data_IF_450036307146
#
_entry.id   IF_450036307146
#
_cell.length_a   1.000
_cell.length_b   1.000
_cell.length_c   1.000
_cell.angle_alpha   90.00
_cell.angle_beta   90.00
_cell.angle_gamma   90.00
#
_symmetry.space_group_name_H-M   'P 1'
#
loop_
_entity.id
_entity.type
_entity.pdbx_description
1 polymer ?
#
# COMPACT_ATOMS: atom_id res chain seq x y z
N UNK A 1 -3.43 -11.61 -8.81
CA UNK A 1 -2.59 -10.19 -8.55
C UNK A 1 -0.54 -10.68 -8.97
N UNK A 2 -0.49 -11.05 -7.84
CA UNK A 2 1.32 -11.20 -7.27
C UNK A 2 1.71 -12.56 -8.36
N UNK A 3 0.94 -13.58 -8.29
CA UNK A 3 0.79 -15.41 -8.56
C UNK A 3 0.97 -14.97 -10.03
N UNK A 4 0.56 -14.05 -10.49
CA UNK A 4 0.63 -13.70 -12.31
C UNK A 4 2.12 -13.01 -12.74
N UNK A 5 2.77 -12.40 -11.72
CA UNK A 5 4.08 -11.65 -12.13
C UNK A 5 5.13 -12.57 -12.41
N UNK A 6 5.99 -12.56 -13.37
CA UNK A 6 7.03 -13.15 -14.06
C UNK A 6 8.35 -12.21 -13.43
N UNK A 7 9.32 -12.71 -12.39
CA UNK A 7 10.33 -11.96 -11.49
C UNK A 7 11.27 -11.51 -12.56
N UNK A 8 11.14 -12.21 -14.07
CA UNK A 8 12.51 -11.56 -14.73
C UNK A 8 12.22 -10.26 -15.59
N UNK A 9 10.58 -10.08 -15.48
CA UNK A 9 10.11 -8.95 -16.26
C UNK A 9 9.87 -7.54 -15.58
N UNK A 10 10.51 -7.88 -14.22
CA UNK A 10 10.47 -6.79 -13.51
C UNK A 10 11.82 -5.84 -14.07
N UNK A 11 10.99 -4.21 -14.11
CA UNK A 11 12.09 -3.26 -14.49
C UNK A 11 12.14 -2.90 -13.11
N UNK A 12 13.62 -3.18 -12.90
CA UNK A 12 14.01 -2.84 -12.25
C UNK A 12 15.01 -1.45 -11.90
N UNK A 13 14.98 -0.11 -13.39
CA UNK A 13 15.12 0.82 -13.21
C UNK A 13 13.91 1.80 -13.21
N UNK A 14 13.00 1.03 -13.16
CA UNK A 14 11.64 1.81 -12.80
C UNK A 14 11.32 1.66 -11.79
N UNK A 15 11.21 0.35 -11.14
CA UNK A 15 11.13 0.44 -9.47
C UNK A 15 12.13 1.24 -8.64
N UNK A 16 13.28 1.25 -8.67
CA UNK A 16 14.69 1.57 -8.38
C UNK A 16 14.26 2.98 -8.11
N UNK A 17 14.08 4.16 -9.03
CA UNK A 17 13.29 5.41 -9.90
C UNK A 17 11.84 5.80 -8.84
N UNK A 18 11.08 4.87 -8.85
CA UNK A 18 10.07 5.24 -8.13
C UNK A 18 10.40 5.34 -6.26
N UNK A 19 10.80 4.09 -6.06
CA UNK A 19 11.30 3.94 -4.47
C UNK A 19 12.25 4.99 -4.31
N UNK A 20 13.20 5.79 -4.67
CA UNK A 20 13.90 6.51 -4.56
C UNK A 20 12.93 7.90 -4.14
N UNK A 21 12.33 8.31 -6.01
CA UNK A 21 11.14 9.39 -5.27
C UNK A 21 10.66 9.33 -4.34
N UNK A 22 10.14 8.39 -3.94
CA UNK A 22 9.03 8.31 -2.82
C UNK A 22 9.84 8.33 -1.84
N UNK A 23 10.92 8.00 -1.31
CA UNK A 23 11.27 7.91 -0.14
C UNK A 23 11.87 9.57 -0.19
N UNK A 24 12.33 9.96 -1.11
CA UNK A 24 12.58 11.74 -1.07
C UNK A 24 11.77 12.48 -0.67
N UNK A 25 10.51 12.42 -1.56
CA UNK A 25 8.87 12.85 -0.65
C UNK A 25 8.84 12.97 0.17
N UNK A 26 8.74 11.31 0.98
CA UNK A 26 8.43 11.61 2.12
C UNK A 26 9.48 12.00 3.03
N UNK A 27 10.68 11.73 2.90
CA UNK A 27 11.61 12.58 3.80
C UNK A 27 11.53 14.14 3.77
N UNK A 28 11.22 14.44 2.70
CA UNK A 28 11.25 16.21 2.70
C UNK A 28 9.65 16.86 3.24
N UNK A 29 8.65 15.89 3.51
CA UNK A 29 7.59 16.40 3.61
C UNK A 29 7.85 16.43 5.64
N UNK A 30 8.25 15.23 5.95
CA UNK A 30 8.43 14.39 6.98
C UNK A 30 9.07 15.72 7.95
N UNK A 31 10.30 16.23 7.49
CA UNK A 31 11.38 17.07 7.71
C UNK A 31 10.49 18.43 7.87
N UNK A 32 9.80 19.07 6.57
CA UNK A 32 8.97 19.99 6.61
C UNK A 32 8.24 20.33 7.89
N UNK A 33 7.62 19.47 8.02
CA UNK A 33 6.50 19.24 8.89
C UNK A 33 7.09 19.43 10.58
N UNK A 34 8.08 18.24 10.52
CA UNK A 34 8.90 18.14 12.13
C UNK A 34 9.49 19.78 12.43
N UNK A 35 10.21 20.07 11.45
CA UNK A 35 11.22 21.79 11.73
C UNK A 35 10.39 22.56 11.53
N UNK A 36 9.69 23.02 10.27
CA UNK A 36 9.16 24.21 9.98
C UNK A 36 7.38 24.21 10.90
N UNK A 37 6.94 23.27 10.90
CA UNK A 37 5.41 23.53 11.55
C UNK A 37 5.77 22.73 12.97
N UNK A 38 6.65 22.20 13.26
CA UNK A 38 6.85 22.17 14.64
C UNK A 38 6.18 20.87 15.34
N UNK A 39 5.62 20.06 14.52
CA UNK A 39 4.72 18.89 14.56
C UNK A 39 5.48 18.05 15.60
N UNK A 40 4.41 17.24 15.94
CA UNK A 40 4.90 15.83 17.20
C UNK A 40 5.65 14.67 15.68
N UNK A 41 6.31 14.18 16.19
CA UNK A 41 6.87 13.08 15.30
C UNK A 41 5.77 11.89 15.01
N UNK A 42 4.70 11.83 15.35
CA UNK A 42 3.70 11.05 14.67
C UNK A 42 2.46 11.56 13.85
N UNK A 43 3.01 13.08 14.07
CA UNK A 43 1.86 13.92 13.12
C UNK A 43 3.03 14.16 11.78
N UNK A 44 3.93 14.29 12.04
CA UNK A 44 5.28 14.37 10.96
C UNK A 44 5.13 12.69 10.01
N UNK A 45 5.39 11.63 10.42
CA UNK A 45 5.20 10.48 9.81
C UNK A 45 3.66 10.47 8.91
N UNK A 46 2.68 10.77 9.87
CA UNK A 46 1.49 10.96 8.96
C UNK A 46 1.31 11.79 7.80
N UNK A 47 1.74 13.01 8.07
CA UNK A 47 1.79 13.67 6.88
C UNK A 47 2.63 13.71 5.76
N UNK A 48 3.86 13.47 6.06
CA UNK A 48 5.15 12.32 5.21
C UNK A 48 4.39 11.04 4.31
N UNK A 49 3.86 9.95 4.89
CA UNK A 49 3.45 8.89 4.55
C UNK A 49 1.81 10.12 3.62
N UNK A 50 1.04 11.19 3.89
CA UNK A 50 -0.07 11.16 3.22
C UNK A 50 0.71 11.92 1.88
N UNK A 51 2.16 12.42 1.96
CA UNK A 51 2.58 13.40 0.81
C UNK A 51 3.01 12.53 -0.39
N UNK A 52 3.86 11.48 0.05
CA UNK A 52 4.34 10.17 -0.86
C UNK A 52 3.55 9.36 -1.23
N UNK A 53 2.58 8.68 -0.42
CA UNK A 53 2.03 7.23 -0.57
C UNK A 53 1.06 8.00 -1.44
N UNK A 54 0.98 6.72 -2.31
CA UNK A 54 -0.16 7.07 -3.93
C UNK A 54 -0.93 5.25 -3.64
N UNK A 55 -2.09 5.51 -3.50
CA UNK A 55 -2.59 4.20 -4.00
C UNK A 55 -2.94 3.50 -5.30
N UNK A 56 -1.92 2.73 -5.14
CA UNK A 56 -1.34 2.35 -6.83
C UNK A 56 -2.73 1.20 -7.24
N UNK A 57 -3.24 0.82 -6.30
CA UNK A 57 -4.24 -0.81 -5.81
C UNK A 57 -5.62 -0.41 -6.49
N UNK A 58 -6.17 0.83 -6.28
CA UNK A 58 -7.11 1.50 -6.26
C UNK A 58 -7.57 1.73 -7.53
N UNK A 59 -6.69 3.21 -8.11
CA UNK A 59 -6.21 3.96 -9.31
C UNK A 59 -5.55 3.42 -10.65
N UNK A 60 -4.14 3.20 -10.29
CA UNK A 60 -3.19 2.49 -11.53
C UNK A 60 -3.74 1.09 -12.00
N UNK A 61 -3.73 0.28 -11.02
CA UNK A 61 -3.98 -0.87 -11.15
C UNK A 61 -5.47 -1.49 -12.16
N UNK A 62 -6.33 -0.69 -11.89
CA UNK A 62 -7.86 -1.20 -12.70
C UNK A 62 -7.77 -0.36 -13.90
N UNK A 63 -6.96 0.78 -14.11
CA UNK A 63 -6.72 1.93 -15.36
C UNK A 63 -5.96 0.10 -15.95
N UNK A 64 -4.60 -0.20 -15.50
CA UNK A 64 -3.85 -1.00 -16.32
C UNK A 64 -4.81 -1.94 -16.76
N UNK A 65 -5.27 -2.63 -16.15
CA UNK A 65 -5.74 -3.87 -16.48
C UNK A 65 -6.80 -3.90 -17.67
N UNK A 66 -7.23 -2.14 -18.11
CA UNK A 66 -8.01 -1.98 -19.16
C UNK A 66 -7.74 -1.37 -19.93
N UNK A 67 -6.50 -0.92 -20.25
CA UNK A 67 -5.77 -0.19 -21.57
C UNK A 67 -4.43 -0.84 -21.60
N UNK A 68 -3.98 -1.39 -20.83
CA UNK A 68 -2.69 -2.30 -21.04
C UNK A 68 -2.58 -3.87 -21.71
N UNK A 69 -1.64 -4.40 -22.45
CA UNK A 69 -1.46 -5.77 -22.35
C UNK A 69 -0.88 -6.15 -20.82
N UNK A 70 -0.86 -7.42 -20.53
CA UNK A 70 -0.50 -8.19 -18.94
C UNK A 70 1.28 -8.38 -19.29
N UNK A 71 1.88 -7.32 -20.24
CA UNK A 71 3.47 -7.69 -20.13
C UNK A 71 3.77 -6.23 -18.87
N UNK A 72 2.32 -5.50 -19.13
CA UNK A 72 2.63 -3.77 -18.44
C UNK A 72 2.59 -3.85 -17.09
N UNK A 73 1.67 -4.90 -16.34
CA UNK A 73 1.22 -5.30 -15.18
C UNK A 73 2.27 -5.43 -14.02
N UNK A 74 3.10 -6.24 -14.93
CA UNK A 74 4.36 -6.30 -13.98
C UNK A 74 5.49 -5.50 -13.46
N UNK A 75 5.77 -4.18 -14.04
CA UNK A 75 6.06 -3.00 -13.14
C UNK A 75 5.27 -2.53 -11.96
N UNK A 76 3.61 -2.38 -12.77
CA UNK A 76 2.67 -2.09 -11.81
C UNK A 76 2.82 -2.95 -10.41
N UNK A 77 3.11 -4.34 -10.24
CA UNK A 77 2.41 -4.97 -9.57
C UNK A 77 4.12 -5.05 -8.45
N UNK A 78 5.03 -4.66 -9.03
CA UNK A 78 6.41 -4.04 -8.37
C UNK A 78 6.28 -2.98 -7.46
N UNK A 79 5.38 -2.22 -8.02
CA UNK A 79 5.71 -0.85 -7.57
C UNK A 79 4.39 -1.04 -6.44
N UNK A 80 3.57 -1.46 -6.82
CA UNK A 80 2.49 -1.86 -5.72
C UNK A 80 2.69 -3.00 -4.19
N UNK A 81 3.62 -4.04 -4.96
CA UNK A 81 4.37 -4.47 -3.36
C UNK A 81 5.44 -3.64 -2.77
N UNK A 82 5.88 -3.07 -2.80
CA UNK A 82 6.95 -1.71 -2.67
C UNK A 82 6.15 -1.04 -1.85
N UNK A 83 5.13 -0.82 -2.14
CA UNK A 83 4.06 0.32 -1.30
C UNK A 83 3.60 -0.43 -0.20
N UNK A 84 3.06 -1.68 0.01
CA UNK A 84 2.58 -2.12 0.78
C UNK A 84 3.74 -2.75 2.35
N UNK A 85 4.52 -3.02 1.57
CA UNK A 85 5.79 -3.17 2.26
C UNK A 85 6.50 -1.93 3.11
N UNK A 86 6.59 -0.65 2.62
CA UNK A 86 6.58 0.80 2.83
C UNK A 86 5.35 1.22 3.94
N UNK A 87 4.16 0.75 3.58
CA UNK A 87 3.12 1.30 4.13
C UNK A 87 3.16 0.55 6.19
N UNK A 88 3.80 -0.77 6.02
CA UNK A 88 3.73 -2.03 7.23
C UNK A 88 4.79 -0.98 7.81
N UNK A 89 5.86 -0.81 7.33
CA UNK A 89 6.87 0.06 7.71
C UNK A 89 6.66 0.84 8.67
N UNK A 90 6.06 1.70 8.18
CA UNK A 90 5.31 2.89 8.95
C UNK A 90 4.80 2.66 9.72
N UNK A 91 3.45 1.79 9.47
CA UNK A 91 2.41 1.62 10.52
C UNK A 91 3.51 1.11 11.87
N UNK A 92 4.90 0.26 11.95
CA UNK A 92 5.69 -0.37 12.50
C UNK A 92 6.62 0.69 13.49
N UNK A 93 6.86 1.19 12.57
CA UNK A 93 7.48 2.86 13.07
C UNK A 93 6.63 4.14 14.21
N UNK A 94 4.69 4.16 13.42
CA UNK A 94 3.98 4.87 14.50
C UNK A 94 3.95 4.21 15.69
N UNK A 95 3.49 2.62 15.67
CA UNK A 95 3.42 1.85 16.95
C UNK A 95 4.63 2.13 18.11
N UNK A 96 5.42 1.66 17.39
CA UNK A 96 7.08 2.20 18.09
C UNK A 96 7.05 3.82 19.21
N UNK A 97 6.42 4.76 17.99
CA UNK A 97 6.61 5.91 18.40
C UNK A 97 5.49 6.50 19.72
N UNK A 98 4.81 5.81 19.54
CA UNK A 98 3.26 6.13 20.30
C UNK A 98 2.89 5.29 21.03
N UNK A 99 3.00 3.85 21.29
CA UNK A 99 3.29 2.90 22.58
C UNK A 99 4.74 2.67 23.27
N UNK A 100 4.33 3.61 24.37
CA UNK A 100 5.69 3.44 25.25
C UNK A 100 6.45 2.59 25.98
N UNK A 101 5.28 0.84 25.76
CA UNK A 101 5.59 -0.11 26.46
C UNK A 101 5.76 -1.56 25.57
N UNK A 102 5.61 -1.29 24.11
CA UNK A 102 5.14 -2.20 23.47
C UNK A 102 6.67 -3.30 23.10
N UNK A 103 7.21 -4.42 23.06
CA UNK A 103 7.95 -5.76 23.10
C UNK A 103 8.00 -5.33 21.52
N UNK A 104 9.13 -5.60 21.25
CA UNK A 104 9.28 -5.42 19.24
C UNK A 104 8.13 -7.21 18.84
N UNK A 105 8.59 -8.07 19.94
CA UNK A 105 8.28 -9.18 19.90
C UNK A 105 6.17 -9.20 19.65
N UNK A 106 5.55 -8.31 20.15
CA UNK A 106 4.40 -7.47 20.46
C UNK A 106 3.98 -7.33 18.71
N UNK A 107 4.87 -6.54 18.81
CA UNK A 107 4.93 -5.63 17.13
C UNK A 107 4.62 -6.40 15.89
N UNK A 108 5.53 -7.40 16.18
CA UNK A 108 5.38 -8.68 14.96
C UNK A 108 5.03 -9.00 14.91
N UNK A 109 4.00 -10.01 16.37
CA UNK A 109 2.68 -10.43 16.42
C UNK A 109 1.78 -9.96 15.57
N UNK A 110 1.33 -8.55 15.78
CA UNK A 110 0.69 -7.78 15.39
C UNK A 110 0.52 -8.00 14.13
N UNK A 111 1.53 -7.38 13.39
CA UNK A 111 1.93 -7.68 12.04
C UNK A 111 1.22 -9.05 11.15
N UNK A 112 1.28 -10.10 11.99
CA UNK A 112 0.66 -10.95 11.53
C UNK A 112 -0.43 -11.04 11.52
N UNK A 113 -0.93 -10.34 11.76
CA UNK A 113 -2.84 -9.89 11.59
C UNK A 113 -2.88 -8.94 10.26
N UNK A 114 -2.01 -8.59 10.07
CA UNK A 114 -2.01 -7.69 8.65
C UNK A 114 -2.39 -8.71 7.34
N UNK A 115 -3.07 -8.72 7.35
CA UNK A 115 -4.02 -9.50 5.91
C UNK A 115 -3.32 -9.21 4.76
N UNK A 116 -2.87 -8.15 4.22
CA UNK A 116 -2.39 -7.93 2.65
C UNK A 116 -0.76 -7.90 2.85
N UNK A 117 -0.23 -7.81 3.88
CA UNK A 117 1.03 -8.11 4.44
C UNK A 117 1.29 -9.84 4.45
N UNK A 118 0.05 -10.18 5.38
CA UNK A 118 0.22 -11.48 4.93
C UNK A 118 -0.08 -12.49 3.71
N UNK A 119 -0.98 -11.76 2.82
CA UNK A 119 -1.22 -11.98 1.12
C UNK A 119 0.33 -11.86 0.70
N UNK A 120 0.99 -10.59 0.37
CA UNK A 120 1.68 -10.35 -0.28
C UNK A 120 2.90 -11.92 0.07
N UNK A 121 3.07 -12.05 1.19
CA UNK A 121 4.18 -12.64 1.73
C UNK A 121 4.05 -14.35 0.79
N UNK A 122 2.88 -14.48 1.31
CA UNK A 122 2.01 -16.02 0.41
C UNK A 122 2.12 -15.91 -0.90
N UNK A 123 2.05 -14.67 -1.67
CA UNK A 123 2.04 -14.35 -3.13
C UNK A 123 3.31 -14.77 -3.34
N UNK A 124 4.42 -14.01 -2.57
CA UNK A 124 6.07 -13.79 -3.26
C UNK A 124 6.50 -15.19 -3.23
N UNK A 125 6.05 -15.99 -1.84
CA UNK A 125 6.29 -17.58 -2.06
C UNK A 125 6.18 -18.86 -3.12
N UNK A 126 4.84 -18.43 -3.61
CA UNK A 126 3.90 -18.84 -4.81
C UNK A 126 4.88 -19.17 -5.94
N UNK A 127 5.28 -17.51 -6.21
CA UNK A 127 6.06 -16.81 -7.66
C UNK A 127 7.47 -17.57 -7.43
N UNK A 128 7.62 -17.61 -6.03
CA UNK A 128 9.72 -18.00 -5.91
C UNK A 128 10.32 -19.17 -6.20
N UNK A 129 8.82 -20.03 -5.51
CA UNK A 129 8.76 -21.55 -5.85
C UNK A 129 8.35 -22.15 -7.06
N UNK A 130 7.91 -21.29 -7.68
CA UNK A 130 7.21 -21.26 -9.28
C UNK A 130 6.30 -22.56 -8.93
N UNK A 131 5.16 -22.77 -7.68
CA UNK A 131 4.31 -23.14 -6.81
C UNK A 131 3.15 -22.95 -8.59
N UNK A 132 2.82 -24.22 -9.19
CA UNK A 132 1.45 -24.25 -9.69
C UNK A 132 0.10 -24.59 -9.35
N UNK A 133 -0.75 -23.29 -9.06
CA UNK A 133 -1.83 -23.78 -8.70
C UNK A 133 -2.80 -24.36 -9.70
N UNK A 134 -3.43 -25.28 -9.01
CA UNK A 134 -5.00 -25.70 -9.45
C UNK A 134 -5.66 -24.85 -10.56
N UNK A 135 -6.21 -24.95 -11.49
CA UNK A 135 -6.87 -23.80 -12.37
C UNK A 135 -8.03 -23.32 -11.71
N UNK A 136 -8.71 -24.19 -10.96
CA UNK A 136 -9.56 -24.07 -10.00
C UNK A 136 -9.38 -23.09 -8.89
N UNK A 137 -8.71 -22.99 -8.28
CA UNK A 137 -8.01 -22.49 -7.45
C UNK A 137 -7.75 -20.92 -8.19
N UNK A 138 -6.98 -20.71 -9.21
CA UNK A 138 -6.10 -19.86 -9.51
C UNK A 138 -7.58 -18.73 -10.37
N UNK A 139 -8.92 -19.10 -10.84
CA UNK A 139 -9.71 -18.84 -11.54
C UNK A 139 -10.36 -18.16 -9.94
N UNK A 140 -10.47 -18.99 -9.09
CA UNK A 140 -11.21 -18.13 -7.83
C UNK A 140 -10.04 -17.23 -7.52
N UNK A 141 -9.53 -17.10 -7.40
CA UNK A 141 -8.46 -16.11 -6.94
C UNK A 141 -8.84 -14.97 -7.42
N UNK A 142 -8.57 -15.16 -8.96
CA UNK A 142 -8.85 -14.28 -9.81
C UNK A 142 -9.77 -13.31 -9.52
N UNK A 143 -10.93 -13.93 -10.10
CA UNK A 143 -12.31 -13.32 -9.57
C UNK A 143 -12.81 -12.89 -8.22
N UNK A 144 -11.80 -13.08 -7.11
CA UNK A 144 -12.04 -12.20 -5.89
C UNK A 144 -11.11 -10.80 -5.71
N UNK A 145 -10.08 -10.81 -6.82
CA UNK A 145 -9.33 -9.74 -6.96
C UNK A 145 -9.83 -9.46 -7.22
N UNK A 146 -10.64 -8.98 -8.58
CA UNK A 146 -11.24 -8.33 -9.64
C UNK A 146 -12.35 -7.48 -8.89
N UNK A 147 -12.62 -8.15 -7.94
CA UNK A 147 -13.91 -7.43 -7.38
C UNK A 147 -13.35 -6.67 -5.92
N UNK A 148 -12.00 -6.26 -5.60
CA UNK A 148 -10.94 -5.71 -5.01
C UNK A 148 -11.21 -4.52 -4.87
N UNK A 149 -10.51 -3.73 -6.39
CA UNK A 149 -10.92 -2.66 -6.75
C UNK A 149 -12.18 -2.02 -6.37
N UNK A 150 -13.15 -2.10 -6.80
CA UNK A 150 -14.70 -1.60 -7.22
C UNK A 150 -15.07 -1.46 -5.62
N UNK A 151 -14.84 -2.74 -4.86
CA UNK A 151 -15.41 -2.66 -3.74
C UNK A 151 -14.58 -1.41 -2.64
N UNK A 152 -13.19 -1.24 -3.05
CA UNK A 152 -12.34 -0.26 -1.77
C UNK A 152 -12.66 1.06 -2.33
N UNK A 153 -13.15 1.03 -3.86
CA UNK A 153 -13.62 2.64 -4.56
C UNK A 153 -14.85 3.02 -4.05
N UNK A 154 -15.74 2.03 -3.63
CA UNK A 154 -17.20 2.29 -2.82
C UNK A 154 -16.93 2.73 -1.58
N UNK A 155 -16.29 1.57 -0.98
CA UNK A 155 -15.42 2.35 0.77
C UNK A 155 -14.85 3.61 0.83
N UNK A 156 -14.24 4.00 -0.41
CA UNK A 156 -13.72 5.20 -0.12
C UNK A 156 -14.72 5.96 -0.42
N UNK A 157 -15.28 6.18 -1.41
CA UNK A 157 -16.67 6.78 -1.62
C UNK A 157 -17.06 7.20 -0.27
N UNK A 158 -17.89 6.48 0.34
CA UNK A 158 -18.48 6.41 1.82
C UNK A 158 -18.19 6.77 2.99
N UNK A 159 -16.74 6.97 2.79
CA UNK A 159 -15.60 7.52 3.80
C UNK A 159 -15.56 9.09 3.48
N UNK A 160 -15.49 9.71 2.62
CA UNK A 160 -15.42 10.35 2.09
C UNK A 160 -16.69 11.25 1.97
N UNK A 161 -17.76 11.12 1.39
CA UNK A 161 -18.85 11.64 2.12
C UNK A 161 -19.48 11.82 3.38
N UNK A 162 -19.10 10.88 4.68
CA UNK A 162 -19.07 11.06 5.81
C UNK A 162 -18.31 12.53 6.18
N UNK A 163 -16.81 12.25 6.12
CA UNK A 163 -16.54 13.55 5.60
C UNK A 163 -17.08 15.09 5.97
N UNK A 164 -17.15 15.08 4.64
CA UNK A 164 -18.28 16.57 4.07
C UNK A 164 -19.22 16.22 4.79
N UNK A 165 -20.01 15.58 5.31
CA UNK A 165 -21.29 15.69 6.12
C UNK A 165 -20.71 16.61 7.59
N UNK A 166 -19.66 15.59 8.39
CA UNK A 166 -19.20 16.12 9.53
C UNK A 166 -18.42 17.89 9.30
N UNK A 167 -18.06 18.05 8.53
CA UNK A 167 -17.24 19.17 8.13
C UNK A 167 -18.24 20.10 7.77
N UNK A 168 -18.85 20.16 7.02
CA UNK A 168 -20.25 20.89 6.77
C UNK A 168 -21.31 21.33 8.08
N UNK A 169 -20.94 20.56 9.31
CA UNK A 169 -21.65 20.84 10.33
C UNK A 169 -21.19 21.64 11.13
N UNK A 170 -19.40 21.25 10.83
CA UNK A 170 -18.97 22.30 11.60
C UNK A 170 -18.66 23.51 11.23
N UNK A 171 -18.63 24.38 9.99
CA UNK A 171 -18.36 25.05 9.17
C UNK A 171 -20.07 25.93 9.47
N UNK A 172 -21.11 25.40 9.76
CA UNK A 172 -22.83 26.33 9.92
C UNK A 172 -22.91 26.51 11.16
N UNK A 173 -21.90 26.45 12.30
CA UNK A 173 -22.14 26.73 13.63
C UNK A 173 -21.24 28.06 13.64
#
# INVERSE_FOLDING_TARGET
MIVTVNLNDINWLLLFSYVSSEICIYMFAGLIAKYIFKLEWTEAILIALAASFSNHILFVYPIALTEYDNNLLTPIVSIISFDVIFLVFNIIILDLITIKKITLKKIIVKQFNNYPLFALIIGMIIVYFEIKLPLSINRSINFISLSAAPCALFAAGIILAHQIEKTKKIFLI
#
